data_IF_795911617294
#
_entry.id   IF_795911617294
#
_cell.length_a   1.000
_cell.length_b   1.000
_cell.length_c   1.000
_cell.angle_alpha   90.00
_cell.angle_beta   90.00
_cell.angle_gamma   90.00
#
_symmetry.space_group_name_H-M   'P 1'
#
loop_
_entity.id
_entity.type
_entity.pdbx_description
1 polymer ?
#
# COMPACT_ATOMS: atom_id res chain seq x y z
N UNK A 1 -17.27 15.30 -15.74
CA UNK A 1 -15.97 14.89 -15.66
C UNK A 1 -15.46 14.15 -14.43
N UNK A 2 -15.09 13.05 -14.20
CA UNK A 2 -14.21 12.67 -13.30
C UNK A 2 -12.71 12.79 -13.48
N UNK A 3 -12.51 13.40 -12.55
CA UNK A 3 -11.08 14.02 -12.44
C UNK A 3 -9.95 13.24 -12.59
N UNK A 4 -9.08 13.49 -13.64
CA UNK A 4 -8.25 12.48 -14.24
C UNK A 4 -6.77 12.05 -12.67
N UNK A 5 -6.04 10.99 -12.70
CA UNK A 5 -5.18 10.89 -11.97
C UNK A 5 -4.11 11.05 -12.81
N UNK A 6 -3.62 12.79 -13.20
CA UNK A 6 -2.43 13.22 -13.27
C UNK A 6 -1.66 13.55 -13.10
N UNK A 7 -0.34 14.77 -13.83
CA UNK A 7 0.34 14.95 -13.15
C UNK A 7 0.12 16.46 -12.51
N UNK A 8 -1.00 17.02 -12.47
CA UNK A 8 -1.64 17.71 -11.59
C UNK A 8 -2.46 17.57 -10.72
N UNK A 9 -2.73 16.00 -10.38
CA UNK A 9 -2.95 15.31 -9.36
C UNK A 9 -2.36 15.90 -7.92
N UNK A 10 -3.10 16.18 -7.00
CA UNK A 10 -2.39 16.02 -5.63
C UNK A 10 -3.15 15.50 -4.45
N UNK A 11 -2.58 15.71 -3.02
CA UNK A 11 -3.58 15.43 -1.98
C UNK A 11 -4.92 16.31 -1.26
N UNK A 12 -5.43 15.42 -0.64
CA UNK A 12 -6.94 16.78 0.01
C UNK A 12 -7.94 16.98 -1.26
N UNK A 13 -8.16 15.97 -2.28
CA UNK A 13 -9.04 15.89 -3.30
C UNK A 13 -10.26 14.95 -2.59
N UNK A 14 -10.05 14.42 -1.28
CA UNK A 14 -11.46 13.25 -0.64
C UNK A 14 -11.33 12.11 -1.64
N UNK A 15 -10.03 11.94 -2.15
CA UNK A 15 -9.87 10.56 -3.17
C UNK A 15 -8.79 9.35 -2.42
N UNK A 16 -9.17 8.33 -2.28
CA UNK A 16 -8.62 7.14 -1.76
C UNK A 16 -8.02 6.79 -3.72
N UNK A 17 -6.43 6.47 -3.35
CA UNK A 17 -5.92 5.72 -4.69
C UNK A 17 -4.77 4.68 -3.88
N UNK A 18 -5.29 3.27 -4.29
CA UNK A 18 -4.02 2.36 -4.35
C UNK A 18 -2.76 2.41 -4.99
N UNK A 19 -1.91 2.06 -5.01
CA UNK A 19 -0.34 2.02 -6.26
C UNK A 19 0.13 1.05 -5.51
N UNK A 20 1.06 0.48 -6.68
CA UNK A 20 2.24 -0.58 -6.02
C UNK A 20 3.36 -0.42 -6.22
N UNK A 21 4.20 -0.59 -5.47
CA UNK A 21 5.78 -0.38 -5.20
C UNK A 21 6.43 -1.57 -5.05
N UNK A 22 7.75 -1.59 -5.62
CA UNK A 22 8.33 -2.14 -5.62
C UNK A 22 9.66 -1.45 -4.76
N UNK A 23 10.38 -2.09 -3.64
CA UNK A 23 11.71 -1.89 -3.04
C UNK A 23 12.62 -2.76 -3.87
N UNK A 24 14.32 -1.83 -3.07
CA UNK A 24 15.49 -2.38 -4.27
C UNK A 24 15.64 -3.46 -3.86
N UNK A 25 15.20 -4.40 -3.18
CA UNK A 25 15.24 -5.94 -2.94
C UNK A 25 14.62 -6.69 -3.60
N UNK A 26 13.14 -6.19 -4.34
CA UNK A 26 12.39 -6.21 -4.96
C UNK A 26 11.05 -6.95 -4.41
N UNK A 27 10.64 -6.72 -3.12
CA UNK A 27 10.18 -6.51 -2.36
C UNK A 27 8.52 -5.95 -2.64
N UNK A 28 7.88 -6.34 -3.11
CA UNK A 28 6.34 -5.73 -3.17
C UNK A 28 5.46 -5.10 -2.18
N UNK A 29 4.65 -3.78 -2.68
CA UNK A 29 3.97 -3.30 -1.34
C UNK A 29 2.82 -2.74 -2.38
N UNK A 30 1.29 -2.83 -1.34
CA UNK A 30 0.38 -1.88 -1.78
C UNK A 30 0.81 -0.78 -0.87
N UNK A 31 0.25 -0.05 -1.47
CA UNK A 31 0.60 1.64 -0.92
C UNK A 31 -0.70 2.65 -1.00
N UNK A 32 -1.33 2.46 0.01
CA UNK A 32 -2.99 3.37 0.36
C UNK A 32 -2.57 4.89 0.65
N UNK A 33 -3.09 5.47 -0.61
CA UNK A 33 -2.93 7.35 -0.24
C UNK A 33 -3.56 7.47 0.92
N UNK A 34 -4.45 7.09 1.13
CA UNK A 34 -6.05 7.50 1.93
C UNK A 34 -6.40 8.73 1.77
N UNK A 35 -6.15 9.38 0.45
CA UNK A 35 -5.97 11.07 0.22
C UNK A 35 -5.26 11.66 0.45
N UNK A 36 -4.46 11.46 1.30
CA UNK A 36 -3.41 12.41 1.93
C UNK A 36 -2.16 12.28 1.01
N UNK A 37 -1.54 11.14 1.04
CA UNK A 37 0.11 10.76 0.79
C UNK A 37 -0.26 10.97 -1.23
N UNK A 38 1.15 11.47 -1.23
CA UNK A 38 1.81 11.57 -2.30
C UNK A 38 1.39 10.59 -3.11
N UNK A 39 1.04 10.43 -4.84
CA UNK A 39 1.19 9.45 -5.43
C UNK A 39 2.83 9.57 -6.34
N UNK A 40 3.44 9.09 -6.50
CA UNK A 40 4.79 9.20 -7.43
C UNK A 40 4.43 9.94 -8.74
N UNK A 41 5.69 10.74 -9.16
CA UNK A 41 5.25 11.87 -10.07
C UNK A 41 5.09 10.86 -11.41
N UNK A 42 6.04 9.93 -11.48
CA UNK A 42 6.33 8.79 -12.57
C UNK A 42 5.18 7.83 -13.08
N UNK A 43 4.31 7.82 -12.00
CA UNK A 43 2.42 7.12 -12.16
C UNK A 43 2.08 7.98 -12.80
N UNK A 44 1.72 9.62 -12.32
CA UNK A 44 1.37 10.49 -12.88
C UNK A 44 1.77 10.85 -14.49
N UNK A 45 2.48 10.57 -14.80
CA UNK A 45 3.14 11.06 -16.06
C UNK A 45 2.11 9.88 -17.31
N UNK A 46 1.94 8.67 -16.71
CA UNK A 46 1.20 7.82 -17.88
C UNK A 46 -0.74 8.14 -17.59
N UNK A 47 -0.64 7.98 -19.16
CA UNK A 47 -1.77 8.46 -19.72
C UNK A 47 -3.18 7.52 -18.99
N UNK A 48 -4.23 7.63 -18.78
CA UNK A 48 -5.43 6.77 -18.08
C UNK A 48 -5.13 6.14 -16.98
N UNK A 49 -3.76 6.39 -16.19
CA UNK A 49 -3.03 5.49 -15.35
C UNK A 49 -4.36 5.20 -14.18
N UNK A 50 -5.31 5.82 -14.03
CA UNK A 50 -6.00 5.45 -12.80
C UNK A 50 -6.59 3.66 -13.01
N UNK A 51 -6.94 3.51 -14.85
CA UNK A 51 -7.85 2.28 -15.07
C UNK A 51 -6.85 1.20 -14.86
N UNK A 52 -5.78 1.63 -15.37
CA UNK A 52 -4.57 0.67 -15.26
C UNK A 52 -4.04 -0.11 -13.94
N UNK A 53 -4.27 0.97 -12.89
CA UNK A 53 -3.71 0.66 -11.32
C UNK A 53 -4.76 0.06 -11.21
N UNK A 54 -6.65 0.20 -11.47
CA UNK A 54 -7.65 -0.86 -10.77
C UNK A 54 -7.15 -2.39 -11.52
N UNK A 55 -7.19 -1.54 -12.60
CA UNK A 55 -6.47 -3.58 -13.25
C UNK A 55 -5.89 -4.47 -12.03
N UNK A 56 -4.85 -3.66 -11.68
CA UNK A 56 -4.00 -4.29 -10.88
C UNK A 56 -4.08 -4.55 -9.54
N UNK A 57 -4.98 -3.90 -8.87
CA UNK A 57 -5.40 -3.99 -7.64
C UNK A 57 -6.40 -5.02 -7.58
N UNK A 58 -7.48 -4.93 -8.51
CA UNK A 58 -8.47 -6.05 -8.97
C UNK A 58 -7.58 -7.45 -8.93
N UNK A 59 -6.18 -7.65 -9.88
CA UNK A 59 -5.82 -8.64 -9.65
C UNK A 59 -4.91 -8.94 -8.26
N UNK A 60 -4.60 -7.80 -7.43
CA UNK A 60 -3.98 -8.32 -5.69
C UNK A 60 -5.12 -8.51 -5.09
N UNK A 61 -6.25 -8.44 -5.43
CA UNK A 61 -7.24 -8.82 -4.32
C UNK A 61 -7.99 -9.75 -4.89
N UNK A 62 -7.63 -10.21 -5.90
CA UNK A 62 -8.06 -11.40 -6.61
C UNK A 62 -10.27 -11.45 -6.92
N UNK A 63 -10.23 -10.83 -7.20
CA UNK A 63 -11.36 -9.90 -8.53
C UNK A 63 -11.44 -9.31 -9.44
N UNK A 64 -9.63 -9.74 -10.05
CA UNK A 64 -9.79 -9.49 -11.79
C UNK A 64 -10.46 -10.31 -12.21
N UNK A 65 -11.75 -9.74 -13.29
CA UNK A 65 -12.34 -10.46 -14.27
C UNK A 65 -11.07 -11.17 -15.91
N UNK A 66 -10.35 -10.11 -16.26
CA UNK A 66 -9.01 -10.32 -16.94
C UNK A 66 -7.74 -10.62 -16.83
N UNK A 67 -7.50 -11.17 -15.07
CA UNK A 67 -6.71 -12.13 -15.11
C UNK A 67 -6.59 -12.86 -13.95
N UNK A 68 -6.38 -14.21 -14.24
CA UNK A 68 -6.07 -14.80 -13.02
C UNK A 68 -5.02 -14.88 -12.02
N UNK A 69 -5.70 -15.21 -10.63
CA UNK A 69 -4.53 -14.85 -9.86
C UNK A 69 -4.62 -15.93 -9.14
N UNK A 70 -3.67 -16.99 -9.29
CA UNK A 70 -3.31 -18.25 -8.14
C UNK A 70 -2.43 -18.15 -7.64
N UNK A 71 -1.68 -17.19 -7.24
CA UNK A 71 -1.00 -16.35 -6.27
C UNK A 71 -1.44 -16.94 -4.76
N UNK A 72 -0.74 -18.09 -4.06
CA UNK A 72 -1.25 -18.03 -2.46
C UNK A 72 -0.24 -18.65 -1.98
N UNK A 73 0.96 -17.49 -0.97
CA UNK A 73 2.51 -17.92 -0.53
C UNK A 73 1.90 -18.79 1.16
N UNK A 74 0.59 -18.92 1.37
CA UNK A 74 -0.06 -19.41 2.76
C UNK A 74 1.31 -18.63 3.90
N UNK A 75 1.50 -17.58 3.62
CA UNK A 75 2.07 -16.90 4.43
C UNK A 75 1.81 -16.45 6.00
N UNK A 76 1.71 -16.01 7.10
CA UNK A 76 1.83 -15.12 8.02
C UNK A 76 2.01 -13.79 8.03
N UNK A 77 1.54 -12.99 9.21
CA UNK A 77 2.01 -11.69 8.83
C UNK A 77 1.96 -11.13 10.17
N UNK A 78 2.24 -9.66 10.36
CA UNK A 78 2.53 -8.94 11.28
C UNK A 78 1.80 -7.75 11.08
N UNK A 79 0.97 -7.19 12.23
CA UNK A 79 0.55 -6.05 12.02
C UNK A 79 2.14 -4.98 12.70
N UNK A 80 2.96 -4.18 11.80
CA UNK A 80 3.86 -3.52 12.62
C UNK A 80 3.43 -2.24 13.10
N UNK A 81 3.46 -0.98 12.50
CA UNK A 81 2.53 0.33 12.82
C UNK A 81 0.96 0.12 12.51
N UNK A 82 0.07 0.90 13.29
CA UNK A 82 -1.11 1.36 13.01
C UNK A 82 -1.63 2.51 12.89
N UNK A 83 -2.95 3.41 12.48
CA UNK A 83 -3.39 4.54 12.72
C UNK A 83 -4.16 4.58 14.38
N UNK A 84 -3.75 5.17 15.02
CA UNK A 84 -4.51 5.67 16.43
C UNK A 84 -5.96 5.79 15.97
N UNK A 85 -6.43 6.61 14.50
CA UNK A 85 -7.23 7.04 14.42
C UNK A 85 -8.58 6.11 13.47
N UNK A 86 -7.77 5.17 12.73
CA UNK A 86 -8.61 4.00 12.09
C UNK A 86 -8.95 3.17 13.19
N UNK A 87 -8.17 2.80 13.73
CA UNK A 87 -8.09 1.64 14.93
C UNK A 87 -8.39 2.25 16.59
N UNK A 88 -8.88 3.35 16.46
CA UNK A 88 -9.13 3.98 17.58
C UNK A 88 -10.19 3.27 18.95
N UNK A 89 -11.10 2.37 17.63
CA UNK A 89 -12.04 1.14 18.89
C UNK A 89 -11.16 -0.10 19.34
N UNK A 90 -10.10 -0.41 19.51
CA UNK A 90 -9.80 -1.19 19.80
C UNK A 90 -8.92 -0.95 20.59
N UNK A 91 -8.97 -2.03 22.06
CA UNK A 91 -7.67 -1.29 23.03
C UNK A 91 -6.32 -1.33 22.73
N UNK A 92 -5.85 -2.42 22.57
CA UNK A 92 -4.66 -2.55 21.79
C UNK A 92 -4.29 -3.27 20.47
N UNK A 93 -3.61 -3.93 19.86
CA UNK A 93 -2.42 -4.16 18.50
C UNK A 93 -3.40 -6.10 18.70
N UNK A 94 -3.40 -6.40 20.02
CA UNK A 94 -3.70 -7.99 19.85
C UNK A 94 -5.58 -8.00 19.70
N UNK A 95 -6.19 -6.85 20.28
CA UNK A 95 -7.63 -7.06 19.47
C UNK A 95 -7.31 -6.67 17.53
N UNK A 96 -7.29 -5.75 17.26
CA UNK A 96 -6.47 -5.70 15.89
C UNK A 96 -6.26 -7.05 15.30
N UNK A 97 -5.64 -7.70 16.00
CA UNK A 97 -5.18 -9.31 15.54
C UNK A 97 -5.64 -10.33 15.92
N UNK A 98 -6.50 -10.23 16.43
CA UNK A 98 -7.50 -11.27 16.45
C UNK A 98 -8.95 -10.87 15.86
N UNK A 99 -8.72 -9.53 15.60
CA UNK A 99 -10.22 -9.33 14.48
C UNK A 99 -9.55 -9.59 13.14
N UNK A 100 -8.49 -9.43 12.51
CA UNK A 100 -7.72 -10.19 11.43
C UNK A 100 -8.00 -11.45 11.30
N UNK A 101 -6.97 -12.24 11.84
CA UNK A 101 -7.48 -13.68 11.50
C UNK A 101 -8.90 -14.00 12.50
N UNK A 102 -9.94 -13.55 12.99
CA UNK A 102 -11.73 -14.30 12.87
C UNK A 102 -11.84 -13.72 11.82
N UNK A 103 -11.57 -12.57 10.67
CA UNK A 103 -11.91 -12.48 9.03
C UNK A 103 -11.42 -13.48 8.37
N UNK A 104 -9.98 -13.37 8.31
CA UNK A 104 -9.21 -14.37 7.43
C UNK A 104 -10.12 -16.04 7.57
N UNK A 105 -10.09 -16.28 8.95
CA UNK A 105 -10.84 -17.74 9.24
C UNK A 105 -12.21 -17.97 9.04
N UNK A 106 -12.86 -16.84 8.36
CA UNK A 106 -14.44 -16.87 8.51
C UNK A 106 -14.31 -16.16 6.56
N UNK A 107 -13.26 -16.37 6.01
CA UNK A 107 -13.32 -15.70 4.30
C UNK A 107 -14.00 -14.89 4.32
N UNK A 108 -13.46 -14.00 5.67
CA UNK A 108 -14.39 -12.12 5.26
C UNK A 108 -13.02 -11.30 4.42
N UNK A 109 -13.34 -10.19 3.52
CA UNK A 109 -12.49 -9.30 3.16
C UNK A 109 -11.62 -8.94 4.38
N UNK A 110 -10.30 -8.96 4.09
CA UNK A 110 -9.27 -8.46 5.54
C UNK A 110 -8.21 -8.12 4.29
N UNK A 111 -7.47 -6.85 5.15
CA UNK A 111 -6.15 -6.20 4.62
C UNK A 111 -5.03 -7.46 4.74
N UNK A 112 -4.88 -8.42 5.69
CA UNK A 112 -3.87 -9.31 6.21
C UNK A 112 -4.20 -10.56 4.95
N UNK A 113 -4.80 -10.56 4.14
CA UNK A 113 -5.07 -11.49 2.93
C UNK A 113 -3.78 -10.91 1.82
N UNK A 114 -3.89 -9.58 2.15
CA UNK A 114 -1.91 -8.74 0.66
C UNK A 114 -1.07 -9.64 1.45
N UNK A 115 -0.72 -9.44 2.72
CA UNK A 115 0.19 -10.48 3.50
C UNK A 115 0.42 -12.25 3.07
N UNK A 116 -0.74 -12.66 3.56
CA UNK A 116 -0.87 -14.04 3.93
C UNK A 116 -0.94 -14.83 2.32
N UNK A 117 -1.86 -14.38 1.48
CA UNK A 117 -1.73 -14.88 0.29
C UNK A 117 -1.06 -14.28 -0.61
N UNK A 118 -0.67 -12.84 -1.21
CA UNK A 118 0.24 -12.10 -1.81
C UNK A 118 1.36 -12.15 -1.17
N UNK A 119 1.82 -11.96 -0.25
CA UNK A 119 3.41 -11.94 0.40
C UNK A 119 3.84 -10.80 0.33
N UNK A 120 2.69 -9.40 -0.06
CA UNK A 120 3.06 -7.99 0.23
C UNK A 120 2.92 -7.17 1.53
N UNK A 121 3.56 -6.58 1.41
CA UNK A 121 3.64 -5.34 1.79
C UNK A 121 2.44 -4.62 1.92
N UNK A 122 2.31 -3.57 3.25
CA UNK A 122 1.10 -2.62 3.11
C UNK A 122 1.35 -1.40 4.12
N UNK A 123 1.51 -0.38 2.94
CA UNK A 123 1.65 0.84 3.78
C UNK A 123 0.43 1.45 3.80
N UNK A 124 0.11 2.37 4.67
CA UNK A 124 -1.11 3.55 4.66
C UNK A 124 -0.45 4.69 5.12
N UNK A 125 -1.06 5.88 4.09
CA UNK A 125 -1.04 7.44 4.62
C UNK A 125 -1.72 7.69 5.80
N UNK A 126 -0.94 8.57 6.05
CA UNK A 126 -1.68 9.17 7.34
C UNK A 126 -2.90 9.94 6.94
N UNK A 127 -4.24 9.86 7.97
CA UNK A 127 -5.42 11.00 7.42
C UNK A 127 -5.98 11.69 8.57
N UNK A 128 -6.60 12.39 7.79
CA UNK A 128 -6.99 13.37 9.46
C UNK A 128 -7.51 15.20 8.65
N UNK A 129 -8.18 15.30 9.90
CA UNK A 129 -8.70 16.93 9.26
C UNK A 129 -7.72 17.33 10.18
N UNK A 130 -7.35 17.36 11.23
CA UNK A 130 -5.87 17.84 11.42
C UNK A 130 -4.56 17.42 12.11
N UNK A 131 -3.68 18.33 12.09
CA UNK A 131 -2.93 18.07 12.60
C UNK A 131 -2.83 16.97 13.86
N UNK A 132 -1.82 15.94 14.45
CA UNK A 132 -2.08 15.09 15.33
C UNK A 132 -3.36 14.16 15.80
N UNK A 133 -4.64 14.82 15.17
CA UNK A 133 -5.83 13.74 14.64
C UNK A 133 -5.21 11.68 14.61
N UNK A 134 -4.44 11.77 13.32
CA UNK A 134 -4.06 10.54 13.84
C UNK A 134 -2.70 10.85 13.57
N UNK A 135 -2.03 9.28 14.03
CA UNK A 135 -0.61 9.26 14.00
C UNK A 135 0.00 7.60 14.13
N UNK A 136 0.75 7.13 13.74
CA UNK A 136 1.01 5.69 13.68
C UNK A 136 1.69 5.25 15.06
N UNK A 137 0.95 4.57 15.82
CA UNK A 137 0.67 4.40 17.36
C UNK A 137 2.14 2.52 16.79
N UNK A 138 3.00 2.89 17.59
CA UNK A 138 4.52 2.07 17.76
C UNK A 138 5.83 2.72 17.06
N UNK A 139 5.43 3.85 16.41
CA UNK A 139 6.68 4.67 16.19
C UNK A 139 6.97 5.96 17.33
N UNK A 140 8.11 6.31 17.43
CA UNK A 140 8.30 7.17 18.61
C UNK A 140 9.04 8.82 18.17
N UNK A 141 8.92 8.84 16.44
CA UNK A 141 9.34 9.81 16.01
C UNK A 141 8.26 11.06 15.64
N UNK A 142 8.44 11.81 14.92
CA UNK A 142 8.02 12.85 14.47
C UNK A 142 6.59 12.46 12.85
N UNK A 143 5.62 12.81 12.72
CA UNK A 143 5.13 12.53 11.96
C UNK A 143 4.03 13.61 11.23
N UNK A 144 3.65 13.21 10.01
CA UNK A 144 2.77 14.52 9.28
C UNK A 144 1.96 13.83 8.04
N UNK A 145 0.50 14.58 8.43
CA UNK A 145 -0.58 14.32 7.49
C UNK A 145 0.11 13.63 6.09
N UNK A 146 -0.19 12.27 5.73
CA UNK A 146 -0.09 11.75 4.43
C UNK A 146 1.61 11.15 4.34
N UNK A 147 1.83 11.01 5.39
CA UNK A 147 3.36 10.45 5.70
C UNK A 147 3.22 9.24 5.42
N UNK A 148 3.29 7.93 4.87
CA UNK A 148 3.42 6.52 4.71
C UNK A 148 3.98 5.57 5.59
N UNK A 149 2.96 5.06 6.30
CA UNK A 149 3.65 4.26 7.69
C UNK A 149 3.40 2.47 7.23
N UNK A 150 4.46 1.82 7.48
CA UNK A 150 4.34 0.42 7.52
C UNK A 150 3.26 -0.31 8.07
N UNK A 151 1.74 -0.41 7.43
CA UNK A 151 0.97 -1.52 8.01
C UNK A 151 1.34 -2.77 8.47
N UNK A 152 1.85 -3.29 7.60
CA UNK A 152 1.29 -4.68 7.62
C UNK A 152 2.44 -5.51 6.58
N UNK A 153 3.32 -6.18 7.84
CA UNK A 153 4.24 -7.07 6.50
C UNK A 153 3.90 -8.68 6.91
N UNK A 154 4.17 -8.84 5.78
CA UNK A 154 4.54 -10.83 5.57
C UNK A 154 5.53 -11.09 5.97
N UNK A 155 5.66 -12.77 6.58
CA UNK A 155 6.40 -13.35 6.18
C UNK A 155 7.28 -14.11 5.05
N UNK A 156 6.74 -14.06 4.03
CA UNK A 156 7.18 -14.77 2.70
C UNK A 156 6.53 -13.65 1.54
N UNK A 157 7.87 -13.32 1.01
CA UNK A 157 7.53 -11.61 0.19
C UNK A 157 6.97 -11.98 -1.37
N UNK A 158 6.23 -11.59 -1.70
CA UNK A 158 5.89 -11.92 -3.10
C UNK A 158 7.00 -10.54 -4.10
N UNK A 159 7.27 -11.06 -5.19
CA UNK A 159 8.14 -10.63 -6.02
C UNK A 159 7.74 -9.85 -7.16
N UNK A 160 7.94 -9.70 -8.04
CA UNK A 160 7.71 -9.04 -9.79
C UNK A 160 7.21 -10.23 -10.51
N UNK A 161 8.13 -11.33 -9.79
CA UNK A 161 7.64 -12.79 -10.68
C UNK A 161 5.91 -13.20 -10.39
N UNK A 162 5.52 -13.24 -9.07
CA UNK A 162 4.38 -13.02 -8.76
C UNK A 162 2.78 -12.45 -8.91
N UNK A 163 3.59 -11.36 -10.02
CA UNK A 163 2.85 -9.88 -11.05
C UNK A 163 2.61 -10.38 -11.96
N UNK A 164 1.58 -10.83 -13.42
CA UNK A 164 1.40 -11.17 -14.71
C UNK A 164 1.91 -9.90 -15.22
N UNK A 165 3.15 -10.21 -16.43
CA UNK A 165 4.07 -9.27 -17.62
C UNK A 165 3.38 -8.19 -17.93
N UNK A 166 2.02 -8.20 -18.49
CA UNK A 166 1.35 -6.94 -18.79
C UNK A 166 0.64 -6.09 -17.73
N UNK A 167 1.00 -6.32 -16.44
CA UNK A 167 0.80 -5.59 -15.67
C UNK A 167 2.21 -4.50 -14.90
N UNK A 168 3.01 -5.63 -14.36
CA UNK A 168 4.39 -4.76 -13.88
C UNK A 168 4.55 -3.39 -14.52
N UNK A 169 4.83 -3.13 -15.39
CA UNK A 169 4.86 -1.75 -16.27
C UNK A 169 4.14 -1.28 -15.64
N UNK A 170 2.91 -0.95 -14.08
CA UNK A 170 2.36 -0.07 -13.39
C UNK A 170 2.69 -0.27 -12.08
N UNK A 171 4.06 -0.79 -11.97
CA UNK A 171 4.59 -1.16 -10.29
C UNK A 171 5.48 -0.23 -10.51
N UNK A 172 5.39 1.08 -9.36
CA UNK A 172 6.61 1.58 -9.60
C UNK A 172 7.89 1.43 -8.65
N UNK A 173 9.00 1.42 -8.74
CA UNK A 173 10.64 1.39 -8.32
C UNK A 173 10.88 2.31 -7.34
N UNK A 174 11.45 1.55 -6.04
CA UNK A 174 12.58 2.20 -5.65
C UNK A 174 13.98 1.36 -5.39
N UNK A 175 14.82 2.30 -5.35
CA UNK A 175 16.48 1.73 -5.99
C UNK A 175 16.83 2.38 -4.39
N UNK A 176 16.50 2.82 -3.46
CA UNK A 176 16.49 3.35 -2.04
C UNK A 176 15.98 2.57 -0.64
N UNK A 177 14.89 2.47 -0.93
CA UNK A 177 14.47 1.84 0.10
C UNK A 177 14.12 0.59 0.32
N UNK A 178 14.05 -0.18 1.60
CA UNK A 178 14.04 -1.33 2.06
C UNK A 178 13.08 -1.37 2.80
N UNK A 179 11.90 -2.56 2.49
CA UNK A 179 10.36 -2.19 3.04
C UNK A 179 10.38 -3.26 4.64
N UNK A 180 11.71 -3.93 4.37
CA UNK A 180 12.11 -4.40 5.75
C UNK A 180 12.33 -4.04 7.05
N UNK A 181 13.31 -2.52 6.44
CA UNK A 181 13.70 -1.53 7.62
C UNK A 181 13.08 -0.16 7.52
N UNK A 182 12.43 0.04 6.29
CA UNK A 182 11.87 1.90 6.12
C UNK A 182 10.23 1.42 6.60
N UNK A 183 9.94 1.81 7.68
CA UNK A 183 8.29 1.77 8.93
C UNK A 183 7.97 3.23 8.01
N UNK A 184 8.22 4.24 8.05
CA UNK A 184 7.62 5.44 7.84
C UNK A 184 8.46 6.12 6.59
N UNK A 185 7.43 6.53 5.42
CA UNK A 185 7.98 7.34 4.33
C UNK A 185 7.35 9.25 4.44
N UNK A 186 8.46 9.51 4.70
CA UNK A 186 8.27 11.17 4.29
C UNK A 186 7.27 11.52 2.50
N UNK A 187 6.30 12.00 3.25
CA UNK A 187 5.06 12.06 1.97
C UNK A 187 5.89 13.18 0.68
N UNK A 188 6.95 14.08 1.50
CA UNK A 188 7.20 15.01 0.92
C UNK A 188 8.59 14.41 -0.71
N UNK A 189 8.77 13.64 -0.23
CA UNK A 189 9.90 12.21 -0.62
C UNK A 189 9.05 11.37 -2.10
N UNK A 190 8.00 11.33 -1.57
CA UNK A 190 7.43 10.06 -2.49
C UNK A 190 7.94 9.77 -3.41
N UNK A 191 8.04 10.94 -4.60
CA UNK A 191 8.96 10.79 -6.10
C UNK A 191 10.27 10.98 -5.98
N UNK A 192 10.97 11.29 -4.11
CA UNK A 192 12.23 10.98 -4.39
C UNK A 192 12.83 9.39 -4.42
N UNK A 193 12.27 8.99 -3.28
CA UNK A 193 11.84 7.85 -3.39
C UNK A 193 11.21 6.69 -4.70
N UNK A 194 10.51 6.76 -5.15
CA UNK A 194 9.98 6.16 -6.54
C UNK A 194 10.22 6.96 -7.74
N UNK A 195 11.63 6.92 -8.21
CA UNK A 195 11.43 7.75 -9.36
C UNK A 195 11.31 6.92 -10.96
N UNK A 196 10.73 5.65 -10.84
CA UNK A 196 10.80 4.95 -12.37
C UNK A 196 9.19 3.93 -11.97
N UNK A 197 9.23 3.59 -12.94
CA UNK A 197 7.90 2.64 -13.06
C UNK A 197 8.68 1.26 -13.69
N UNK A 198 8.62 0.15 -13.43
CA UNK A 198 9.27 -1.37 -13.67
C UNK A 198 9.59 -1.45 -15.11
N UNK A 199 10.42 -1.41 -15.58
CA UNK A 199 10.53 -1.67 -16.69
C UNK A 199 11.45 -2.67 -17.03
N UNK A 200 10.79 -3.52 -17.94
CA UNK A 200 11.97 -5.20 -17.96
C UNK A 200 13.47 -4.94 -19.34
#
# INVERSE_FOLDING_TARGET
MGLLLDINWYPGQARNHSWIAMDKNGCISMMLNNGYGWLPKCILKINNIKESLNDLCEYIDCESEKYSNDVNKKGEYFIDLYSSWVYKRYKNKQEIINNFNFRLENKKNCDAELATKMGMFYFEALEGQSIGEDYPIGYEGETKMGDYFRFIVPTIYATIKDIPEELRKYIVVSDSLDFTKDRLLDNNKISDYFTRMYSE
#
